data_IF_706295944670
#
_entry.id   IF_706295944670
#
_cell.length_a   1.000
_cell.length_b   1.000
_cell.length_c   1.000
_cell.angle_alpha   90.00
_cell.angle_beta   90.00
_cell.angle_gamma   90.00
#
_symmetry.space_group_name_H-M   'P 1'
#
loop_
_entity.id
_entity.type
_entity.pdbx_description
1 polymer ?
#
# COMPACT_ATOMS: atom_id res chain seq x y z
N UNK A 1 -27.96 9.79 -1.49
CA UNK A 1 -26.71 10.50 -1.01
C UNK A 1 -25.65 9.07 -1.65
N UNK A 2 -25.51 9.15 -2.70
CA UNK A 2 -24.30 7.98 -3.80
C UNK A 2 -23.27 7.94 -2.64
N UNK A 3 -23.37 6.84 -2.67
CA UNK A 3 -22.48 5.08 -1.46
C UNK A 3 -21.26 5.27 -2.60
N UNK A 4 -20.54 6.28 -2.77
CA UNK A 4 -19.11 6.41 -3.63
C UNK A 4 -17.94 5.80 -2.01
N UNK A 5 -17.53 4.83 -2.55
CA UNK A 5 -16.54 4.04 -1.54
C UNK A 5 -15.39 4.09 -2.31
N UNK A 6 -13.96 3.63 -1.53
CA UNK A 6 -12.64 3.33 -2.20
C UNK A 6 -12.60 2.78 -3.65
N UNK A 7 -13.26 1.77 -3.85
CA UNK A 7 -13.64 0.93 -4.81
C UNK A 7 -14.33 1.20 -6.35
N UNK A 8 -14.65 2.62 -6.38
CA UNK A 8 -15.27 3.34 -6.97
C UNK A 8 -14.53 4.21 -7.60
N UNK A 9 -13.30 4.71 -7.05
CA UNK A 9 -12.66 5.66 -7.67
C UNK A 9 -11.69 4.88 -9.10
N UNK A 10 -11.87 6.05 -10.31
CA UNK A 10 -10.66 5.38 -11.34
C UNK A 10 -10.03 6.75 -10.82
N UNK A 11 -8.59 6.60 -11.61
CA UNK A 11 -7.60 7.69 -11.49
C UNK A 11 -8.12 9.26 -11.70
N UNK A 12 -8.61 8.97 -13.11
CA UNK A 12 -9.25 10.29 -13.71
C UNK A 12 -10.45 10.73 -12.52
N UNK A 13 -11.28 10.07 -11.90
CA UNK A 13 -12.06 10.67 -10.93
C UNK A 13 -11.36 11.12 -9.61
N UNK A 14 -10.13 10.50 -8.68
CA UNK A 14 -9.48 10.53 -7.79
C UNK A 14 -9.26 11.92 -8.29
N UNK A 15 -8.26 12.15 -8.94
CA UNK A 15 -7.37 13.40 -9.81
C UNK A 15 -8.25 14.35 -9.22
N UNK A 16 -9.90 14.40 -9.93
CA UNK A 16 -10.81 15.47 -10.74
C UNK A 16 -11.07 16.05 -8.81
N UNK A 17 -11.84 14.82 -8.23
CA UNK A 17 -12.28 15.41 -6.76
C UNK A 17 -11.67 15.49 -5.54
N UNK A 18 -10.12 15.47 -5.95
CA UNK A 18 -9.00 15.61 -4.98
C UNK A 18 -8.17 16.97 -4.92
N UNK A 19 -8.61 17.42 -6.30
CA UNK A 19 -8.04 18.13 -7.03
C UNK A 19 -6.20 18.04 -7.04
N UNK A 20 -5.67 16.71 -7.24
CA UNK A 20 -4.09 15.95 -7.54
C UNK A 20 -3.67 16.71 -8.81
N UNK A 21 -2.72 16.58 -8.89
CA UNK A 21 -1.69 16.72 -9.19
C UNK A 21 -1.00 15.20 -9.64
N UNK A 22 -0.83 14.72 -11.17
CA UNK A 22 -0.43 13.16 -11.19
C UNK A 22 1.28 13.68 -12.03
N UNK A 23 1.89 12.99 -11.32
CA UNK A 23 3.79 12.95 -12.26
C UNK A 23 3.64 11.44 -12.47
N UNK A 24 4.10 11.37 -14.07
CA UNK A 24 3.80 9.85 -14.26
C UNK A 24 4.98 9.48 -14.13
N UNK A 25 6.32 9.92 -14.60
CA UNK A 25 7.59 10.35 -15.07
C UNK A 25 8.39 9.56 -14.23
N UNK A 26 8.03 9.62 -12.94
CA UNK A 26 9.38 9.76 -11.99
C UNK A 26 9.72 8.37 -11.61
N UNK A 27 11.38 8.35 -11.75
CA UNK A 27 11.80 7.19 -10.61
C UNK A 27 11.72 7.88 -9.68
N UNK A 28 11.05 7.00 -8.74
CA UNK A 28 10.57 7.65 -7.00
C UNK A 28 11.79 6.39 -6.21
N UNK A 29 11.90 5.10 -6.54
CA UNK A 29 12.62 3.97 -5.89
C UNK A 29 13.80 3.15 -6.63
N UNK A 30 14.11 3.73 -7.81
CA UNK A 30 15.52 3.28 -8.34
C UNK A 30 16.52 2.73 -7.43
N UNK A 31 16.79 4.09 -6.41
CA UNK A 31 18.03 4.40 -5.05
C UNK A 31 17.84 3.59 -4.13
N UNK A 32 16.64 3.07 -3.87
CA UNK A 32 16.13 2.43 -2.71
C UNK A 32 16.91 0.92 -2.66
N UNK A 33 17.84 1.00 -0.93
CA UNK A 33 18.96 0.16 -1.36
C UNK A 33 17.63 -1.06 -0.81
N UNK A 34 18.07 -2.54 -1.42
CA UNK A 34 17.14 -3.90 -1.38
C UNK A 34 17.65 -4.49 0.10
N UNK A 35 16.24 -5.16 0.50
CA UNK A 35 16.21 -5.64 1.95
C UNK A 35 16.49 -6.93 1.40
N UNK A 36 16.92 -8.10 2.12
CA UNK A 36 17.00 -9.42 2.17
C UNK A 36 15.94 -9.73 2.74
N UNK A 37 15.00 -11.00 2.35
CA UNK A 37 13.91 -11.63 2.63
C UNK A 37 13.98 -12.34 4.10
N UNK A 38 13.27 -12.08 4.65
CA UNK A 38 13.09 -13.76 6.17
C UNK A 38 13.36 -15.00 5.40
N UNK A 39 13.99 -16.05 6.08
CA UNK A 39 14.44 -17.17 5.62
C UNK A 39 12.66 -18.00 5.44
N UNK A 40 11.99 -17.79 6.51
CA UNK A 40 10.01 -17.47 6.45
C UNK A 40 10.02 -17.05 5.01
N UNK A 41 9.75 -16.32 4.91
CA UNK A 41 9.18 -15.56 3.54
C UNK A 41 9.71 -16.23 2.17
N UNK A 42 11.12 -16.42 2.84
CA UNK A 42 11.68 -17.09 1.00
C UNK A 42 11.21 -18.52 0.91
N UNK A 43 11.05 -19.40 2.07
CA UNK A 43 10.65 -20.38 2.05
C UNK A 43 8.62 -20.47 1.66
N UNK A 44 8.40 -19.64 2.05
CA UNK A 44 6.76 -19.63 1.48
C UNK A 44 6.52 -19.10 0.52
N UNK A 45 7.24 -17.95 -0.28
CA UNK A 45 7.18 -17.61 -1.51
C UNK A 45 7.92 -18.83 -2.87
N UNK A 46 8.87 -19.48 -1.89
CA UNK A 46 8.54 -21.11 -2.95
C UNK A 46 7.88 -21.83 -3.31
N UNK A 47 6.91 -21.93 -2.22
CA UNK A 47 6.04 -23.03 -2.65
C UNK A 47 4.85 -21.71 -2.89
N UNK A 48 4.41 -20.80 -2.33
CA UNK A 48 3.01 -19.99 -2.63
C UNK A 48 2.99 -19.26 -4.29
N UNK A 49 4.32 -19.09 -5.04
CA UNK A 49 4.08 -18.61 -6.09
C UNK A 49 3.50 -19.35 -7.45
N UNK A 50 4.11 -21.29 -7.29
CA UNK A 50 3.07 -21.53 -8.55
C UNK A 50 1.76 -21.58 -8.30
N UNK A 51 1.34 -22.09 -6.48
CA UNK A 51 0.50 -21.97 -6.37
C UNK A 51 -0.65 -21.35 -6.39
N UNK A 52 -0.27 -19.99 -5.84
CA UNK A 52 -1.53 -18.79 -6.06
C UNK A 52 -1.66 -18.32 -7.47
N UNK A 53 -0.70 -18.12 -8.43
CA UNK A 53 -0.48 -18.36 -9.85
C UNK A 53 -1.16 -19.59 -10.32
N UNK A 54 -1.54 -20.88 -10.00
CA UNK A 54 -2.20 -21.88 -10.67
C UNK A 54 -3.77 -21.36 -10.49
N UNK A 55 -4.03 -21.11 -9.11
CA UNK A 55 -5.40 -20.52 -8.80
C UNK A 55 -5.41 -19.51 -9.14
N UNK A 56 -5.10 -18.42 -9.47
CA UNK A 56 -5.42 -17.51 -10.18
C UNK A 56 -6.84 -16.17 -10.06
N UNK A 57 -6.75 -16.71 -8.58
CA UNK A 57 -7.59 -15.58 -7.59
C UNK A 57 -6.78 -14.04 -7.52
N UNK A 58 -7.66 -13.24 -6.97
CA UNK A 58 -7.37 -12.05 -6.35
C UNK A 58 -7.00 -12.45 -4.83
N UNK A 59 -8.25 -13.45 -4.13
CA UNK A 59 -8.13 -13.76 -2.71
C UNK A 59 -7.26 -14.78 -2.40
N UNK A 60 -6.38 -15.54 -3.86
CA UNK A 60 -5.12 -16.47 -3.47
C UNK A 60 -3.93 -15.90 -3.33
N UNK A 61 -3.69 -14.50 -4.41
CA UNK A 61 -2.83 -13.66 -4.60
C UNK A 61 -2.49 -12.80 -3.31
N UNK A 62 -3.38 -12.21 -2.87
CA UNK A 62 -3.79 -11.38 -1.57
C UNK A 62 -3.49 -12.04 -0.51
N UNK A 63 -3.95 -13.39 -0.01
CA UNK A 63 -4.14 -14.10 0.91
C UNK A 63 -2.05 -15.24 0.85
N UNK A 64 -1.64 -16.04 -0.23
CA UNK A 64 -0.81 -16.42 -0.35
C UNK A 64 0.51 -15.84 -0.58
N UNK A 65 0.41 -14.24 -0.88
CA UNK A 65 1.52 -13.72 -1.68
C UNK A 65 1.46 -12.40 -0.73
N UNK A 66 0.63 -11.51 -0.96
CA UNK A 66 0.54 -10.17 -0.59
C UNK A 66 0.58 -10.41 1.06
N UNK A 67 -0.14 -10.99 1.98
CA UNK A 67 -0.30 -10.46 3.12
C UNK A 67 1.10 -11.65 3.53
N UNK A 68 1.85 -12.50 3.26
CA UNK A 68 2.99 -12.91 3.41
C UNK A 68 4.59 -12.05 3.28
N UNK A 69 4.09 -11.18 2.67
CA UNK A 69 5.33 -10.46 2.34
C UNK A 69 4.90 -8.81 3.00
N UNK A 70 4.12 -8.48 3.47
CA UNK A 70 3.39 -7.57 4.27
C UNK A 70 4.17 -8.06 5.91
N UNK A 71 3.50 -9.31 6.33
CA UNK A 71 3.71 -10.24 7.43
C UNK A 71 5.27 -9.87 7.69
N UNK A 72 5.77 -10.10 6.74
CA UNK A 72 7.55 -9.92 6.67
C UNK A 72 8.13 -8.99 7.06
N UNK A 73 7.36 -7.60 6.47
CA UNK A 73 7.78 -6.19 6.82
C UNK A 73 7.57 -5.86 8.38
N UNK A 74 6.42 -6.55 8.35
CA UNK A 74 6.14 -6.58 10.40
C UNK A 74 7.14 -7.12 10.70
N UNK A 75 7.79 -8.03 10.67
CA UNK A 75 8.43 -8.70 11.65
C UNK A 75 9.75 -8.04 11.23
N UNK A 76 10.27 -7.75 10.20
CA UNK A 76 11.78 -6.97 9.88
C UNK A 76 11.57 -5.51 10.77
N UNK A 77 10.52 -4.88 11.20
CA UNK A 77 10.25 -4.24 11.72
C UNK A 77 10.16 -4.38 13.27
N UNK A 78 10.44 -5.18 13.57
CA UNK A 78 10.37 -5.73 15.35
C UNK A 78 8.99 -6.05 15.55
N UNK A 79 8.00 -6.22 14.94
CA UNK A 79 6.71 -5.95 15.36
C UNK A 79 6.06 -4.58 15.70
N UNK A 80 6.92 -3.54 15.23
CA UNK A 80 6.44 -2.35 15.81
C UNK A 80 5.33 -1.42 15.00
N UNK A 81 5.04 -2.15 13.94
CA UNK A 81 4.01 -1.59 13.32
C UNK A 81 2.80 -3.02 13.05
N UNK A 82 1.50 -2.03 12.51
CA UNK A 82 0.45 -2.84 12.99
C UNK A 82 0.31 -3.33 11.35
N UNK A 83 -0.21 -4.46 10.78
CA UNK A 83 -0.44 -4.48 9.56
C UNK A 83 -2.20 -5.32 9.49
N UNK A 84 -3.24 -4.22 8.70
CA UNK A 84 -4.28 -4.44 8.91
C UNK A 84 -5.03 -4.98 7.18
N UNK A 85 -5.60 -6.25 7.11
CA UNK A 85 -6.13 -6.68 5.85
C UNK A 85 -7.31 -6.77 5.82
N UNK A 86 -8.17 -6.17 4.46
CA UNK A 86 -9.69 -6.15 4.36
C UNK A 86 -10.14 -5.54 4.93
N UNK A 87 -9.69 -4.58 6.05
CA UNK A 87 -10.23 -4.03 7.36
C UNK A 87 -11.09 -2.59 7.08
N UNK A 88 -12.42 -2.27 7.01
CA UNK A 88 -13.12 -1.00 6.91
C UNK A 88 -12.10 0.24 7.44
N UNK A 89 -12.35 0.99 6.47
CA UNK A 89 -11.07 2.45 6.55
C UNK A 89 -12.14 3.66 6.47
N UNK A 90 -12.69 4.16 7.49
CA UNK A 90 -13.93 4.90 6.97
C UNK A 90 -13.38 6.33 7.75
N UNK A 91 -13.12 6.98 6.72
CA UNK A 91 -12.80 8.68 7.21
C UNK A 91 -12.80 9.51 6.62
N UNK A 92 -13.27 9.79 5.81
CA UNK A 92 -15.02 10.51 5.45
C UNK A 92 -15.22 10.33 4.20
N UNK A 93 -16.65 10.15 4.85
CA UNK A 93 -17.94 9.24 3.97
C UNK A 93 -18.06 10.42 3.23
N UNK A 94 -18.40 11.63 2.95
CA UNK A 94 -18.97 12.53 2.81
C UNK A 94 -18.27 12.77 1.29
N UNK A 95 -16.30 12.68 1.39
CA UNK A 95 -15.71 12.49 0.07
C UNK A 95 -15.81 11.14 -0.69
N UNK A 96 -16.30 10.19 -0.17
CA UNK A 96 -16.44 8.78 -0.52
C UNK A 96 -15.11 7.87 -0.03
N UNK A 97 -14.62 8.81 0.89
CA UNK A 97 -13.29 8.15 1.60
C UNK A 97 -13.57 7.28 2.72
N UNK A 98 -13.93 5.95 2.05
CA UNK A 98 -14.93 4.96 3.42
C UNK A 98 -14.42 3.69 2.12
N UNK A 99 -14.93 2.38 3.48
CA UNK A 99 -14.90 1.27 2.78
C UNK A 99 -13.44 0.40 2.81
N UNK A 100 -13.52 -0.57 2.53
CA UNK A 100 -12.53 -1.71 2.87
C UNK A 100 -10.99 -1.19 1.89
N UNK A 101 -9.88 -1.23 3.33
CA UNK A 101 -8.92 -1.25 2.13
C UNK A 101 -8.29 -2.93 2.06
N UNK A 102 -7.29 -3.10 1.11
CA UNK A 102 -7.05 -4.41 1.20
C UNK A 102 -5.92 -4.94 2.12
N UNK A 103 -5.11 -3.83 2.21
CA UNK A 103 -3.87 -3.46 3.57
C UNK A 103 -3.56 -2.69 3.51
N UNK A 104 -3.13 -2.18 4.97
CA UNK A 104 -2.68 -1.01 5.69
C UNK A 104 -1.62 -0.96 6.48
N UNK A 105 -0.87 -0.36 6.53
CA UNK A 105 0.45 -0.50 7.41
C UNK A 105 0.67 0.91 8.11
N UNK A 106 0.14 1.03 9.50
CA UNK A 106 0.73 1.89 10.60
C UNK A 106 1.74 1.87 11.62
N UNK A 107 2.26 2.73 11.88
CA UNK A 107 3.51 2.85 12.58
C UNK A 107 2.55 2.83 14.13
N UNK A 108 2.30 1.83 14.57
CA UNK A 108 1.73 1.24 16.01
C UNK A 108 1.64 0.19 16.07
N UNK A 109 2.28 -0.26 17.18
CA UNK A 109 1.89 -1.45 17.72
C UNK A 109 0.85 -2.37 17.99
N UNK A 110 -0.26 -1.16 17.85
CA UNK A 110 -1.77 -1.38 18.09
C UNK A 110 -2.07 -2.85 17.02
N UNK A 111 -3.37 -3.76 17.03
CA UNK A 111 -3.35 -4.45 16.05
C UNK A 111 -5.08 -4.61 15.79
N UNK A 112 -5.68 -4.29 16.84
CA UNK A 112 -7.11 -4.26 16.98
C UNK A 112 -8.22 -3.42 16.57
N UNK A 113 -7.56 -2.26 15.94
CA UNK A 113 -7.82 -0.98 15.43
C UNK A 113 -6.93 -0.21 14.97
N UNK A 114 -7.31 0.29 13.84
CA UNK A 114 -6.14 1.63 13.23
C UNK A 114 -5.32 2.53 13.96
N UNK A 115 -4.20 2.75 14.04
CA UNK A 115 -4.01 3.80 15.17
C UNK A 115 -2.85 4.87 14.16
N UNK A 116 -2.96 6.15 14.54
CA UNK A 116 -2.11 6.88 13.29
C UNK A 116 -0.80 7.05 13.71
N UNK A 117 0.42 6.65 13.13
CA UNK A 117 0.00 7.00 11.48
C UNK A 117 0.02 5.84 10.79
N UNK A 118 -0.80 5.94 9.44
CA UNK A 118 -0.71 5.18 8.43
C UNK A 118 0.32 5.58 7.55
N UNK A 119 0.98 4.65 7.34
CA UNK A 119 1.90 5.47 6.07
C UNK A 119 2.07 4.84 4.83
N UNK A 120 1.55 3.35 4.71
CA UNK A 120 1.21 2.51 3.25
C UNK A 120 0.30 1.80 3.44
N UNK A 121 -0.50 2.31 2.26
CA UNK A 121 -1.55 2.03 1.56
C UNK A 121 -1.18 0.88 0.40
N UNK A 122 -2.28 -0.55 0.61
CA UNK A 122 -1.70 -1.42 -0.86
C UNK A 122 -3.04 -2.30 -0.86
N UNK A 123 -3.13 -1.94 -2.12
CA UNK A 123 -4.56 -2.90 -3.31
C UNK A 123 -4.11 -3.46 -4.00
N UNK A 124 -4.81 -4.69 -3.72
CA UNK A 124 -4.32 -6.11 -4.39
C UNK A 124 -5.81 -5.81 -5.71
N UNK A 125 -5.16 -6.53 -6.76
CA UNK A 125 -5.76 -6.58 -8.06
C UNK A 125 -5.53 -8.13 -8.65
N UNK A 126 -6.37 -8.98 -9.34
CA UNK A 126 -5.98 -9.69 -9.64
C UNK A 126 -4.66 -9.99 -11.36
N UNK A 127 -5.16 -9.34 -12.35
CA UNK A 127 -4.20 -9.07 -13.15
C UNK A 127 -3.95 -7.59 -13.89
N UNK A 128 -5.11 -6.53 -13.72
CA UNK A 128 -5.21 -5.16 -14.07
C UNK A 128 -4.61 -4.45 -13.01
N UNK A 129 -2.65 -3.97 -13.06
CA UNK A 129 -3.04 -3.08 -11.91
C UNK A 129 -3.20 -1.81 -11.92
N UNK A 130 -3.09 -1.37 -13.29
CA UNK A 130 -4.04 0.46 -13.68
C UNK A 130 -5.46 0.51 -12.60
N UNK A 131 -6.31 -0.37 -12.66
CA UNK A 131 -7.44 -0.36 -12.90
C UNK A 131 -7.19 -0.27 -10.90
N UNK A 132 -6.40 -0.66 -10.34
CA UNK A 132 -6.46 -0.15 -8.91
C UNK A 132 -6.14 0.90 -8.40
N UNK A 133 -5.04 1.74 -9.36
CA UNK A 133 -4.45 3.15 -9.04
C UNK A 133 -5.74 4.47 -8.22
N UNK A 134 -6.85 4.53 -9.05
CA UNK A 134 -7.99 4.91 -8.38
C UNK A 134 -8.46 4.60 -6.90
N UNK A 135 -8.57 3.07 -6.75
CA UNK A 135 -8.67 3.29 -5.56
C UNK A 135 -7.79 3.10 -4.13
N UNK A 136 -6.14 3.14 -4.74
CA UNK A 136 -5.46 3.15 -3.95
C UNK A 136 -5.01 4.63 -3.39
N UNK A 137 -5.22 5.39 -4.36
CA UNK A 137 -4.87 6.88 -4.54
C UNK A 137 -5.90 7.38 -3.42
N UNK A 138 -7.66 7.38 -3.59
CA UNK A 138 -8.33 7.45 -2.56
C UNK A 138 -8.10 6.78 -1.40
N UNK A 139 -7.45 5.75 -1.14
CA UNK A 139 -7.29 5.14 -0.02
C UNK A 139 -5.87 6.08 1.02
N UNK A 140 -4.68 6.43 -0.29
CA UNK A 140 -4.02 7.15 0.22
C UNK A 140 -4.39 8.43 0.42
N UNK A 141 -5.30 9.42 0.20
CA UNK A 141 -6.17 10.79 0.25
C UNK A 141 -6.58 10.40 1.50
N UNK A 142 -7.73 9.32 2.00
CA UNK A 142 -8.17 8.86 3.25
C UNK A 142 -6.91 8.50 4.32
N UNK A 143 -6.02 8.05 3.85
CA UNK A 143 -4.80 8.12 4.96
C UNK A 143 -4.08 9.38 5.32
N UNK A 144 -4.01 10.29 4.65
CA UNK A 144 -3.39 11.65 5.05
C UNK A 144 -4.78 11.98 5.89
N UNK A 145 -5.67 12.26 5.62
CA UNK A 145 -6.73 12.75 5.96
C UNK A 145 -6.81 12.13 7.77
N UNK A 146 -7.35 11.22 7.86
CA UNK A 146 -6.75 9.97 8.86
C UNK A 146 -5.36 10.47 9.85
N UNK A 147 -4.32 10.82 9.46
CA UNK A 147 -3.43 11.02 10.24
C UNK A 147 -3.19 12.51 10.42
N UNK A 148 -4.12 13.47 9.93
CA UNK A 148 -3.70 14.96 10.14
C UNK A 148 -4.80 14.88 11.15
N UNK A 149 -6.43 14.28 10.78
CA UNK A 149 -7.29 14.57 12.14
C UNK A 149 -6.65 13.93 13.50
N UNK A 150 -5.58 13.00 13.26
CA UNK A 150 -4.79 12.36 14.39
C UNK A 150 -3.97 13.13 15.21
N UNK A 151 -3.99 14.81 14.74
CA UNK A 151 -2.85 15.76 15.20
C UNK A 151 -1.52 15.06 14.57
N UNK A 152 -1.05 13.54 13.95
CA UNK A 152 -0.17 13.22 13.41
C UNK A 152 0.24 13.32 11.77
N UNK A 153 0.38 14.71 11.72
CA UNK A 153 -0.05 14.70 9.99
C UNK A 153 1.88 14.01 9.06
N UNK A 154 1.55 13.15 8.43
CA UNK A 154 2.78 12.54 7.62
C UNK A 154 3.25 13.52 6.74
N UNK A 155 4.11 13.80 6.04
CA UNK A 155 4.72 14.32 4.81
C UNK A 155 4.32 13.56 3.73
N UNK A 156 5.14 12.12 3.55
CA UNK A 156 4.00 11.06 2.24
C UNK A 156 3.80 9.87 3.01
N UNK A 157 2.23 9.98 2.13
CA UNK A 157 2.05 8.79 1.91
C UNK A 157 2.56 7.61 1.19
N UNK A 158 2.66 6.33 0.99
CA UNK A 158 3.11 5.48 -0.06
C UNK A 158 1.65 4.55 -0.01
N UNK A 159 1.92 4.52 -1.13
CA UNK A 159 0.95 4.09 -2.17
C UNK A 159 1.43 2.25 -3.17
N UNK A 160 0.98 1.22 -2.73
CA UNK A 160 1.33 0.02 -3.98
C UNK A 160 -0.58 -0.73 -4.77
N UNK A 161 -0.15 -0.91 -5.93
CA UNK A 161 -1.05 -1.54 -6.66
C UNK A 161 -0.40 -2.84 -6.80
N UNK A 162 -1.19 -4.29 -6.83
CA UNK A 162 -0.39 -5.60 -6.85
C UNK A 162 -1.25 -6.45 -7.08
N UNK A 163 -0.08 -6.99 -8.09
CA UNK A 163 -1.03 -8.50 -8.26
C UNK A 163 -0.44 -9.91 -7.18
N UNK A 164 0.37 -9.28 -6.08
CA UNK A 164 1.35 -10.73 -5.76
C UNK A 164 2.53 -10.51 -6.54
N UNK A 165 2.56 -10.83 -7.82
CA UNK A 165 3.57 -10.93 -8.53
C UNK A 165 3.99 -10.12 -9.14
N UNK A 166 3.65 -8.89 -9.03
CA UNK A 166 3.81 -7.58 -9.68
C UNK A 166 3.51 -6.21 -9.01
N UNK A 167 4.39 -5.35 -9.15
CA UNK A 167 3.94 -4.22 -7.57
C UNK A 167 4.17 -2.89 -8.63
N UNK A 168 3.05 -2.37 -8.50
CA UNK A 168 3.76 -1.20 -9.03
C UNK A 168 3.29 0.49 -7.76
N UNK A 169 4.43 0.92 -7.69
CA UNK A 169 4.16 2.03 -6.40
C UNK A 169 3.90 3.24 -6.98
N UNK A 170 3.70 4.11 -5.79
CA UNK A 170 3.06 5.66 -5.41
C UNK A 170 3.57 6.10 -4.60
N UNK A 171 3.37 7.95 -4.82
CA UNK A 171 3.43 8.40 -3.09
C UNK A 171 2.55 9.35 -3.42
N UNK A 172 1.83 9.74 -2.35
CA UNK A 172 1.14 11.07 -1.65
C UNK A 172 2.03 12.03 -0.88
N UNK A 173 2.28 13.08 -1.57
CA UNK A 173 2.63 14.35 -0.98
C UNK A 173 1.82 15.66 -0.81
N UNK A 174 1.20 16.32 0.10
CA UNK A 174 0.15 17.22 0.04
C UNK A 174 -0.65 16.69 -1.21
N UNK A 175 -1.10 17.54 -2.42
CA UNK A 175 -1.71 17.05 -3.39
C UNK A 175 -0.93 16.49 -4.48
N UNK A 176 0.13 16.00 -4.72
CA UNK A 176 0.63 15.21 -5.57
C UNK A 176 0.96 14.05 -5.54
N UNK A 177 0.33 13.42 -6.78
CA UNK A 177 0.46 11.68 -6.60
C UNK A 177 1.86 11.68 -7.60
N UNK A 178 2.82 10.68 -7.01
CA UNK A 178 3.72 10.65 -7.91
C UNK A 178 3.55 9.13 -8.04
N UNK A 179 3.42 8.35 -9.41
CA UNK A 179 3.69 7.09 -9.79
C UNK A 179 4.76 6.98 -10.29
N UNK A 180 5.61 5.31 -10.04
CA UNK A 180 6.12 5.41 -10.49
C UNK A 180 6.77 4.82 -11.90
N UNK A 181 8.20 4.75 -12.68
CA UNK A 181 8.29 4.52 -14.13
C UNK A 181 8.22 3.15 -13.53
N UNK A 182 8.96 2.69 -12.74
CA UNK A 182 9.19 1.31 -12.82
C UNK A 182 7.81 0.24 -12.45
N UNK A 183 8.15 -1.06 -12.55
CA UNK A 183 7.43 -2.02 -12.08
C UNK A 183 8.64 -3.36 -11.76
N UNK A 184 7.55 -4.04 -10.31
CA UNK A 184 8.44 -4.34 -9.60
C UNK A 184 8.23 -6.03 -9.50
N UNK A 185 8.65 -7.16 -9.74
CA UNK A 185 8.18 -8.25 -10.04
C UNK A 185 8.24 -9.05 -8.33
N UNK A 186 7.66 -9.98 -8.46
CA UNK A 186 8.43 -10.96 -6.89
C UNK A 186 9.62 -11.49 -6.88
N UNK A 187 10.01 -11.84 -8.10
CA UNK A 187 11.39 -12.20 -8.33
C UNK A 187 12.24 -11.42 -8.09
N UNK A 188 12.07 -9.85 -8.14
CA UNK A 188 12.55 -8.84 -6.94
C UNK A 188 12.73 -8.37 -5.40
N UNK A 189 12.13 -9.71 -4.75
CA UNK A 189 11.41 -9.24 -3.67
C UNK A 189 12.10 -8.86 -2.73
N UNK A 190 13.49 -8.38 -2.29
CA UNK A 190 14.71 -7.56 -1.75
C UNK A 190 14.64 -6.17 -2.10
N UNK A 191 14.16 -6.03 -3.50
CA UNK A 191 13.83 -4.69 -3.62
C UNK A 191 12.56 -4.43 -3.58
N UNK A 192 11.20 -4.97 -3.46
CA UNK A 192 9.89 -4.69 -3.73
C UNK A 192 10.36 -4.70 -1.77
N UNK A 193 10.46 -4.97 -1.07
CA UNK A 193 10.80 -5.45 0.50
C UNK A 193 11.52 -3.63 1.18
N UNK A 194 12.64 -3.50 0.81
CA UNK A 194 13.02 -1.91 0.33
C UNK A 194 12.35 -0.96 0.40
N UNK A 195 11.49 -0.64 -0.96
CA UNK A 195 10.55 -0.03 -1.18
C UNK A 195 10.07 0.45 0.35
N UNK A 196 8.87 -1.15 1.00
CA UNK A 196 7.74 -1.04 1.55
C UNK A 196 8.50 -0.88 3.02
N UNK A 197 9.78 -1.04 2.96
CA UNK A 197 10.30 -0.51 4.30
C UNK A 197 10.84 0.80 4.52
N UNK A 198 11.08 1.78 3.51
CA UNK A 198 11.46 3.02 3.22
C UNK A 198 11.02 4.24 4.29
N UNK A 199 8.89 4.13 4.25
CA UNK A 199 8.37 4.88 4.97
C UNK A 199 8.53 4.87 6.75
N UNK A 200 8.94 3.64 6.88
CA UNK A 200 9.20 3.63 8.19
C UNK A 200 10.31 4.12 8.69
N UNK A 201 11.52 3.93 7.97
CA UNK A 201 12.45 4.59 8.06
C UNK A 201 12.87 5.73 8.07
N UNK A 202 12.09 6.60 7.05
CA UNK A 202 11.62 8.25 7.13
C UNK A 202 11.24 8.52 8.18
N UNK A 203 9.94 8.29 8.81
CA UNK A 203 9.21 8.38 9.53
C UNK A 203 9.88 8.30 11.04
N UNK A 204 10.78 7.41 11.44
CA UNK A 204 11.84 7.28 12.21
C UNK A 204 12.83 8.54 12.47
N UNK A 205 13.58 8.59 11.53
CA UNK A 205 14.19 9.94 11.31
C UNK A 205 13.69 11.25 11.80
N UNK A 206 12.41 11.03 11.37
CA UNK A 206 11.74 12.89 11.10
C UNK A 206 10.96 12.63 12.75
N UNK A 207 10.66 12.22 13.57
CA UNK A 207 9.91 11.88 14.60
C UNK A 207 11.01 12.10 15.51
#
# INVERSE_FOLDING_TARGET
MSNVSYSKFTLENAKTNFELTLEENQDLFSKVEPVKPSEILTTILREYIPLATAINTEKARSELLISQILADVRRQLNYRISLFSGTEFNVEADLGLQGYCDFLLSFSSEQYFITAPVLTIVEAKNENIIRGLGQCVASMVGAQLFNQRADNPVKVIYGAVTTGTNWKFLTLEEKIIRIDVGEYYVKEIDKILGIILQPFGEYRENS
#
